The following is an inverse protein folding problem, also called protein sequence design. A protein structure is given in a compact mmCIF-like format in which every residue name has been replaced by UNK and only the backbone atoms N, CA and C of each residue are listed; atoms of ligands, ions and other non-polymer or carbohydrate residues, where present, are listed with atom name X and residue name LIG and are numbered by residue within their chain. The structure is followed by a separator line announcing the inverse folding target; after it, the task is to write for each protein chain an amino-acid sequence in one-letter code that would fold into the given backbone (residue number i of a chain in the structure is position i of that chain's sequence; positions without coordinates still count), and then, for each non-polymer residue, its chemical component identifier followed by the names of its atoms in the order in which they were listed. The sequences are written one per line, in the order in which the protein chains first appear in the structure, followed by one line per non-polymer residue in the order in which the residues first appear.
data_IF_794887767012
#
_entry.id   IF_794887767012
#
_cell.length_a   1.000
_cell.length_b   1.000
_cell.length_c   1.000
_cell.angle_alpha   90.00
_cell.angle_beta   90.00
_cell.angle_gamma   90.00
#
_symmetry.space_group_name_H-M   'P 1'
#
loop_
_entity.id
_entity.type
_entity.pdbx_description
1 polymer ?
#
# COMPACT_ATOMS: atom_id res chain seq x y z
N UNK A 1 4.69 46.72 41.80
CA UNK A 1 5.11 45.35 41.01
C UNK A 1 4.73 44.12 41.43
N UNK A 2 3.72 44.14 42.12
CA UNK A 2 2.85 42.60 42.66
C UNK A 2 2.22 42.02 41.48
N UNK A 3 1.63 43.45 40.64
CA UNK A 3 0.67 42.94 39.08
C UNK A 3 1.27 42.15 37.75
N UNK A 4 2.96 42.46 37.30
CA UNK A 4 3.63 41.40 36.52
C UNK A 4 3.83 40.51 36.17
N UNK A 5 4.34 40.05 37.50
CA UNK A 5 4.66 38.37 37.87
C UNK A 5 3.45 37.18 37.95
N UNK A 6 2.54 37.99 38.31
CA UNK A 6 1.04 36.89 38.21
C UNK A 6 0.46 36.97 37.34
N UNK A 7 0.40 38.07 36.08
CA UNK A 7 -0.18 38.14 34.80
C UNK A 7 1.12 37.11 33.34
N UNK A 8 1.96 37.25 33.90
CA UNK A 8 3.20 36.40 33.17
C UNK A 8 3.11 35.01 33.55
N UNK A 9 2.68 34.39 34.94
CA UNK A 9 2.66 33.01 35.62
C UNK A 9 1.26 32.22 34.81
N UNK A 10 0.45 33.72 34.62
CA UNK A 10 -1.14 33.14 34.03
C UNK A 10 -0.93 32.24 32.67
N UNK A 11 -0.13 33.43 32.22
CA UNK A 11 0.02 33.22 30.98
C UNK A 11 1.00 31.81 30.33
N UNK A 12 2.12 31.49 31.39
CA UNK A 12 2.86 30.13 30.98
C UNK A 12 2.02 29.38 31.42
N UNK A 13 0.62 29.22 32.57
CA UNK A 13 0.10 28.26 32.92
C UNK A 13 -1.36 28.17 32.13
N UNK A 14 -1.73 29.16 31.31
CA UNK A 14 -2.33 29.44 29.92
C UNK A 14 -2.04 28.69 28.77
N UNK A 15 -0.48 28.86 28.49
CA UNK A 15 0.00 28.16 27.35
C UNK A 15 0.16 26.98 27.55
N UNK A 16 0.36 26.13 28.53
CA UNK A 16 1.33 24.72 28.93
C UNK A 16 -0.44 24.24 28.86
N UNK A 17 -1.35 24.83 29.24
CA UNK A 17 -2.95 24.04 29.36
C UNK A 17 -3.66 24.06 28.02
N UNK A 18 -3.01 24.99 27.07
CA UNK A 18 -3.94 24.95 25.27
C UNK A 18 -2.23 23.67 24.86
N UNK A 19 -0.78 24.07 25.16
CA UNK A 19 -0.23 23.17 24.20
C UNK A 19 -0.39 21.77 25.05
N UNK A 20 -0.69 20.99 25.95
CA UNK A 20 -1.88 19.85 26.73
C UNK A 20 -2.83 19.31 26.31
N UNK A 21 -3.50 20.40 25.27
CA UNK A 21 -5.06 19.91 25.02
C UNK A 21 -4.71 19.81 23.14
N UNK A 22 -3.64 20.65 22.54
CA UNK A 22 -3.04 20.77 21.04
C UNK A 22 -2.36 19.42 20.96
N UNK A 23 -2.07 19.08 21.66
CA UNK A 23 -0.99 17.87 21.92
C UNK A 23 -2.01 16.43 21.11
N UNK A 24 -3.18 16.48 21.71
CA UNK A 24 -4.36 14.72 21.45
C UNK A 24 -4.90 15.52 20.13
N UNK A 25 -4.11 16.43 19.41
CA UNK A 25 -4.56 16.66 18.20
C UNK A 25 -3.36 16.30 17.17
N UNK A 26 -2.34 15.93 17.59
CA UNK A 26 -1.17 15.79 17.06
C UNK A 26 -1.16 13.96 16.85
N UNK A 27 -1.54 13.24 15.81
CA UNK A 27 -1.37 11.74 15.28
C UNK A 27 -0.55 11.32 14.68
N UNK A 28 0.30 10.20 15.55
CA UNK A 28 1.49 9.61 14.22
C UNK A 28 0.41 8.77 13.10
N UNK A 29 1.04 9.16 11.82
CA UNK A 29 0.42 8.54 11.04
C UNK A 29 0.58 7.02 10.27
N UNK A 30 1.48 6.58 10.84
CA UNK A 30 1.61 5.10 10.51
C UNK A 30 0.98 4.51 11.09
N UNK A 31 0.48 4.95 12.28
CA UNK A 31 -0.51 4.03 12.98
C UNK A 31 -1.61 4.53 12.88
N UNK A 32 -1.95 5.74 12.41
CA UNK A 32 -3.76 6.59 11.72
C UNK A 32 -4.01 5.62 10.46
N UNK A 33 -3.28 5.18 9.94
CA UNK A 33 -3.43 5.10 8.10
C UNK A 33 -3.67 3.39 8.86
N UNK A 34 -4.90 2.46 8.81
CA UNK A 34 -5.47 1.26 8.75
C UNK A 34 -5.50 0.77 7.28
N UNK A 35 -4.57 -0.05 6.73
CA UNK A 35 -4.45 -1.05 5.60
C UNK A 35 -5.00 -2.56 5.59
N UNK A 36 -6.07 -2.83 5.07
CA UNK A 36 -6.26 -4.32 4.64
C UNK A 36 -6.06 -4.57 3.50
N UNK A 37 -6.58 -6.08 3.23
CA UNK A 37 -6.97 -7.03 1.99
C UNK A 37 -7.75 -7.56 2.38
N UNK A 38 -9.23 -7.29 1.88
CA UNK A 38 -10.43 -8.37 2.21
C UNK A 38 -10.79 -9.49 1.04
N UNK A 39 -10.65 -10.35 1.58
CA UNK A 39 -11.15 -11.58 0.66
C UNK A 39 -12.79 -11.65 1.01
N UNK A 40 -12.94 -11.43 2.55
CA UNK A 40 -14.97 -11.77 2.82
C UNK A 40 -14.94 -10.48 3.85
N UNK A 41 -16.04 -10.71 4.34
CA UNK A 41 -16.85 -9.43 3.90
C UNK A 41 -16.66 -9.45 5.78
N UNK A 42 -16.57 -10.49 6.47
CA UNK A 42 -15.85 -10.59 8.04
C UNK A 42 -14.52 -10.21 8.10
N UNK A 43 -13.28 -9.56 6.98
CA UNK A 43 -12.41 -9.02 7.21
C UNK A 43 -12.33 -7.60 7.38
N UNK A 44 -13.15 -7.18 7.52
CA UNK A 44 -13.73 -5.74 7.31
C UNK A 44 -13.36 -5.38 8.83
N UNK A 45 -14.52 -6.27 10.01
CA UNK A 45 -14.25 -6.23 11.27
C UNK A 45 -13.01 -7.29 12.26
N UNK A 46 -12.21 -7.37 10.97
CA UNK A 46 -11.13 -8.32 11.96
C UNK A 46 -9.84 -7.53 12.20
N UNK A 47 -9.47 -7.09 13.17
CA UNK A 47 -8.13 -6.88 13.63
C UNK A 47 -7.22 -7.02 12.83
N UNK A 48 -7.35 -8.34 12.76
CA UNK A 48 -5.83 -9.32 12.52
C UNK A 48 -5.44 -8.76 11.30
N UNK A 49 -6.41 -8.64 10.21
CA UNK A 49 -6.20 -8.56 8.84
C UNK A 49 -5.50 -6.77 8.84
N UNK A 50 -5.37 -6.03 9.67
CA UNK A 50 -5.31 -4.89 9.53
C UNK A 50 -3.55 -5.16 9.98
N UNK A 51 -2.61 -3.90 8.53
CA UNK A 51 -1.50 -3.60 8.83
C UNK A 51 -0.89 -1.83 8.76
N UNK A 52 0.11 -2.40 8.85
CA UNK A 52 0.42 -0.60 8.76
C UNK A 52 1.17 -0.12 8.02
N UNK A 53 1.75 1.17 7.32
CA UNK A 53 2.54 1.65 6.61
C UNK A 53 4.28 1.42 7.48
N UNK A 54 5.08 1.44 7.71
CA UNK A 54 6.22 1.70 7.45
C UNK A 54 6.80 3.17 7.16
N UNK A 55 6.74 3.81 6.66
CA UNK A 55 6.53 4.85 5.79
C UNK A 55 5.61 5.79 5.88
N UNK A 56 5.18 7.23 6.10
CA UNK A 56 4.33 7.79 5.90
C UNK A 56 4.91 9.58 5.82
N UNK A 57 6.29 9.48 5.84
CA UNK A 57 7.46 10.71 5.98
C UNK A 57 6.94 11.45 4.57
N UNK A 58 7.31 10.56 3.41
CA UNK A 58 7.05 11.45 2.02
C UNK A 58 5.70 12.61 2.00
N UNK A 59 4.41 12.07 2.47
CA UNK A 59 3.09 12.82 2.68
C UNK A 59 3.06 13.59 4.10
N UNK A 60 3.13 12.97 4.78
CA UNK A 60 3.00 13.65 6.27
C UNK A 60 4.52 14.49 7.19
N UNK A 61 5.38 14.18 6.23
CA UNK A 61 6.99 14.88 6.95
C UNK A 61 7.69 14.05 7.33
N UNK A 62 8.96 14.86 7.87
CA UNK A 62 9.77 13.60 8.72
C UNK A 62 9.53 13.08 9.85
N UNK A 63 8.58 13.84 10.68
CA UNK A 63 7.75 13.49 11.74
C UNK A 63 6.88 12.31 11.78
N UNK A 64 6.44 12.39 10.73
CA UNK A 64 5.16 11.32 10.58
C UNK A 64 4.11 11.58 11.17
N UNK A 65 3.71 12.87 10.80
CA UNK A 65 2.48 13.20 11.96
C UNK A 65 1.26 14.38 11.09
N UNK A 66 0.09 14.13 11.15
CA UNK A 66 -0.79 14.58 10.91
C UNK A 66 -1.63 15.56 12.03
N UNK A 67 -1.67 16.86 11.83
CA UNK A 67 -2.24 17.91 13.10
C UNK A 67 -3.76 18.15 13.03
N UNK A 68 -4.39 18.64 14.15
CA UNK A 68 -5.34 18.41 14.25
C UNK A 68 -6.85 17.55 13.82
N UNK A 69 -6.47 16.31 14.50
CA UNK A 69 -7.28 15.44 15.18
C UNK A 69 -7.21 14.91 15.89
N UNK A 70 -8.45 14.65 16.80
CA UNK A 70 -7.97 13.15 17.41
C UNK A 70 -8.64 11.95 17.49
N UNK A 71 -8.55 11.17 17.44
CA UNK A 71 -8.46 9.98 17.54
C UNK A 71 -8.30 9.92 15.81
N UNK A 72 -7.82 9.85 15.00
CA UNK A 72 -7.68 10.14 14.15
C UNK A 72 -7.14 8.45 13.17
N UNK A 73 -8.21 8.07 12.05
CA UNK A 73 -8.42 6.99 11.45
C UNK A 73 -8.37 7.49 10.06
N UNK A 74 -7.39 6.82 8.95
CA UNK A 74 -7.23 6.88 7.82
C UNK A 74 -7.09 5.29 7.17
N UNK A 75 -8.51 5.29 6.87
CA UNK A 75 -8.88 3.73 6.47
C UNK A 75 -8.37 3.75 5.10
N UNK A 76 -7.58 2.59 4.29
CA UNK A 76 -7.22 1.83 3.31
C UNK A 76 -7.83 0.77 3.22
N UNK A 77 -8.63 0.61 2.14
CA UNK A 77 -9.03 -0.94 2.52
C UNK A 77 -9.05 -1.43 0.75
N UNK A 78 -8.37 -2.72 0.53
CA UNK A 78 -8.46 -3.22 -1.22
C UNK A 78 -8.57 -4.08 -0.81
N UNK A 79 -9.46 -4.64 -1.70
CA UNK A 79 -10.50 -6.33 -2.26
C UNK A 79 -9.34 -6.85 -2.19
N UNK A 80 -9.18 -7.99 -2.21
CA UNK A 80 -7.55 -9.26 -2.16
C UNK A 80 -7.16 -8.91 -3.42
N UNK A 81 -7.81 -9.12 -4.43
CA UNK A 81 -7.34 -9.06 -5.74
C UNK A 81 -7.02 -7.85 -6.59
N UNK A 82 -8.37 -8.25 -7.28
CA UNK A 82 -8.42 -6.55 -8.27
C UNK A 82 -7.66 -4.92 -7.44
N UNK A 83 -7.35 -4.85 -5.92
CA UNK A 83 -7.31 -4.31 -5.30
C UNK A 83 -7.98 -2.72 -5.20
N UNK A 84 -9.29 -2.74 -5.59
CA UNK A 84 -10.55 -1.69 -5.41
C UNK A 84 -10.46 -1.47 -4.42
N UNK A 85 -10.36 -0.24 -4.20
CA UNK A 85 -10.00 0.55 -3.09
C UNK A 85 -11.37 1.29 -2.22
N UNK A 86 -11.56 1.54 -1.08
CA UNK A 86 -11.95 2.15 0.00
C UNK A 86 -11.01 2.86 0.43
N UNK A 87 -11.21 4.09 0.90
CA UNK A 87 -10.85 5.46 1.36
C UNK A 87 -11.75 6.20 2.09
N UNK A 88 -11.97 6.29 3.87
CA UNK A 88 -12.32 6.82 4.74
C UNK A 88 -10.97 7.96 5.40
N UNK A 89 -11.89 8.89 5.73
CA UNK A 89 -10.90 9.64 6.90
C UNK A 89 -12.26 9.61 8.08
N UNK A 90 -12.15 9.21 9.24
CA UNK A 90 -12.83 8.67 10.63
C UNK A 90 -12.14 9.56 11.68
N UNK A 91 -12.74 10.35 13.06
CA UNK A 91 -11.65 11.21 13.78
C UNK A 91 -12.99 11.31 14.91
N UNK A 92 -12.77 11.43 16.31
CA UNK A 92 -13.76 11.49 17.41
C UNK A 92 -13.94 13.03 17.09
N UNK A 93 -12.79 13.71 17.08
CA UNK A 93 -12.90 15.40 16.92
C UNK A 93 -12.36 16.22 16.13
N UNK A 94 -12.45 17.22 15.51
CA UNK A 94 -11.35 18.18 14.64
C UNK A 94 -11.19 20.05 15.33
N UNK A 95 -10.07 20.40 15.35
CA UNK A 95 -9.82 21.58 15.70
C UNK A 95 -10.56 21.89 14.71
N UNK A 96 -11.65 23.60 15.35
CA UNK A 96 -11.86 24.52 14.11
C UNK A 96 -10.99 26.20 14.36
N UNK A 97 -11.49 27.29 13.81
CA UNK A 97 -11.26 27.91 13.56
C UNK A 97 -11.57 29.34 14.59
N UNK A 98 -12.85 28.62 15.11
CA UNK A 98 -13.52 29.08 16.19
C UNK A 98 -13.27 29.00 17.78
N UNK A 99 -12.70 27.75 17.86
CA UNK A 99 -11.94 27.56 18.99
C UNK A 99 -10.38 27.48 19.39
N UNK A 100 -9.62 27.25 18.31
CA UNK A 100 -8.07 27.37 18.55
C UNK A 100 -7.49 28.29 17.75
N UNK A 101 -8.35 28.75 16.74
CA UNK A 101 -7.37 30.09 15.86
C UNK A 101 -6.32 28.69 14.78
N UNK A 102 -6.32 27.59 14.99
CA UNK A 102 -5.76 26.84 13.79
C UNK A 102 -6.62 25.90 12.56
N UNK A 103 -6.15 25.44 11.70
CA UNK A 103 -6.84 24.94 11.10
C UNK A 103 -6.17 23.65 11.18
N UNK A 104 -7.11 22.34 10.78
CA UNK A 104 -6.25 20.96 10.39
C UNK A 104 -5.85 20.56 9.48
N UNK A 105 -4.65 20.11 9.55
CA UNK A 105 -4.55 19.33 7.99
C UNK A 105 -5.09 18.74 7.05
N UNK A 106 -5.28 18.92 5.87
CA UNK A 106 -5.51 18.12 4.49
C UNK A 106 -5.33 16.98 4.32
N UNK A 107 -5.73 15.82 5.60
CA UNK A 107 -5.17 14.47 5.21
C UNK A 107 -5.71 13.71 3.96
N UNK A 108 -7.18 14.15 3.78
CA UNK A 108 -7.70 13.97 2.44
C UNK A 108 -7.13 14.44 1.32
N UNK A 109 -6.89 15.61 1.16
CA UNK A 109 -6.11 16.02 0.07
C UNK A 109 -4.59 15.53 -0.35
N UNK A 110 -3.79 15.01 1.00
CA UNK A 110 -2.51 13.86 0.87
C UNK A 110 -2.60 12.44 -0.16
N UNK A 111 -3.36 12.10 0.78
CA UNK A 111 -4.13 10.83 0.43
C UNK A 111 -4.74 10.46 -0.88
N UNK A 112 -5.30 11.53 -1.25
CA UNK A 112 -5.68 11.70 -3.05
C UNK A 112 -4.80 11.94 -3.86
N UNK A 113 -3.52 12.42 -3.35
CA UNK A 113 -2.36 12.76 -4.19
C UNK A 113 -1.70 11.09 -5.31
N UNK A 114 -1.75 10.01 -3.98
CA UNK A 114 -0.99 9.11 -4.48
C UNK A 114 -2.01 8.01 -4.51
N UNK A 115 -3.27 7.76 -4.51
CA UNK A 115 -4.00 7.07 -4.83
C UNK A 115 -4.90 7.57 -6.45
N UNK A 116 -5.27 6.44 -6.77
CA UNK A 116 -6.05 6.76 -8.22
C UNK A 116 -7.40 7.25 -7.42
N UNK A 117 -8.44 7.98 -8.58
CA UNK A 117 -9.45 8.97 -8.34
C UNK A 117 -10.27 7.29 -8.78
N UNK A 118 -11.61 6.76 -8.28
CA UNK A 118 -12.50 6.19 -8.44
C UNK A 118 -12.62 5.40 -7.06
N UNK A 119 -11.77 5.30 -6.14
CA UNK A 119 -12.38 4.93 -4.87
C UNK A 119 -13.71 4.91 -4.00
N UNK A 120 -14.17 4.27 -3.25
CA UNK A 120 -15.24 3.90 -2.73
C UNK A 120 -15.70 4.43 -1.20
N UNK A 121 -16.19 5.17 -0.89
CA UNK A 121 -16.05 6.12 0.69
C UNK A 121 -16.97 5.66 1.37
N UNK A 122 -17.76 4.42 1.05
CA UNK A 122 -18.81 3.76 2.12
C UNK A 122 -18.04 2.33 1.97
N UNK A 123 -18.78 1.49 3.11
CA UNK A 123 -18.05 0.19 3.49
C UNK A 123 -19.27 -0.77 2.35
N UNK A 124 -20.64 -0.45 2.24
CA UNK A 124 -21.78 -0.71 1.19
C UNK A 124 -21.45 -0.79 0.10
N UNK A 125 -20.91 0.16 -0.82
CA UNK A 125 -20.65 0.39 -2.04
C UNK A 125 -19.40 -0.81 -2.21
N UNK A 126 -18.17 -0.77 -1.92
CA UNK A 126 -17.19 -1.71 -1.22
C UNK A 126 -17.71 -3.27 -0.88
N UNK A 127 -18.32 -3.80 -0.33
CA UNK A 127 -18.76 -5.05 -0.42
C UNK A 127 -19.56 -5.30 -2.03
N UNK A 128 -20.13 -4.24 -2.25
CA UNK A 128 -20.91 -4.65 -3.97
C UNK A 128 -20.35 -4.65 -4.63
N UNK A 129 -18.37 -4.02 -4.19
CA UNK A 129 -17.71 -4.80 -5.39
C UNK A 129 -16.97 -6.14 -5.54
N UNK A 130 -16.72 -6.22 -4.14
CA UNK A 130 -16.22 -7.62 -3.21
C UNK A 130 -17.33 -8.63 -4.13
N UNK A 131 -18.65 -9.04 -3.96
CA UNK A 131 -19.31 -9.59 -4.69
C UNK A 131 -18.95 -10.03 -5.98
N UNK A 132 -18.47 -8.71 -6.90
CA UNK A 132 -17.96 -9.00 -8.23
C UNK A 132 -16.06 -9.09 -8.25
N UNK A 133 -15.59 -9.49 -7.73
CA UNK A 133 -14.10 -10.04 -7.45
C UNK A 133 -14.01 -11.38 -8.12
N UNK A 134 -14.66 -12.40 -8.04
CA UNK A 134 -14.82 -13.41 -8.72
C UNK A 134 -14.51 -13.34 -10.04
N UNK A 135 -14.85 -11.98 -10.90
CA UNK A 135 -14.11 -11.98 -12.42
C UNK A 135 -13.11 -11.21 -12.55
N UNK A 136 -12.25 -11.11 -11.35
CA UNK A 136 -10.71 -10.67 -11.53
C UNK A 136 -10.17 -11.81 -11.74
N UNK A 137 -9.10 -11.53 -12.78
CA UNK A 137 -7.90 -12.57 -13.11
C UNK A 137 -6.48 -11.89 -13.17
N UNK A 138 -5.39 -12.85 -12.91
CA UNK A 138 -4.01 -12.09 -12.91
C UNK A 138 -3.85 -11.42 -14.00
N UNK A 139 -2.96 -10.72 -14.35
CA UNK A 139 -2.72 -10.31 -15.84
C UNK A 139 -1.06 -11.08 -16.67
N UNK A 140 -1.39 -10.67 -17.73
CA UNK A 140 -0.04 -11.37 -18.39
C UNK A 140 0.14 -12.83 -18.65
N UNK A 141 1.20 -13.32 -18.82
CA UNK A 141 1.56 -14.79 -18.67
C UNK A 141 1.77 -15.29 -17.27
N UNK A 142 1.33 -16.21 -17.27
CA UNK A 142 1.93 -17.11 -15.97
C UNK A 142 3.61 -17.86 -16.08
N UNK A 143 4.10 -17.19 -14.92
CA UNK A 143 5.83 -17.73 -15.27
C UNK A 143 5.81 -19.02 -14.49
N UNK A 144 4.91 -18.85 -12.54
CA UNK A 144 5.83 -20.08 -11.85
C UNK A 144 3.93 -20.21 -11.15
N UNK A 145 4.23 -21.86 -10.68
CA UNK A 145 3.69 -22.21 -10.19
C UNK A 145 4.21 -23.07 -8.68
N UNK A 146 3.82 -22.46 -7.16
CA UNK A 146 4.13 -23.56 -6.16
C UNK A 146 3.12 -23.33 -5.47
N UNK A 147 3.43 -24.50 -4.40
CA UNK A 147 2.62 -24.79 -3.03
C UNK A 147 3.40 -24.76 -2.19
N UNK A 148 3.21 -23.90 -0.79
CA UNK A 148 3.68 -23.98 0.71
C UNK A 148 2.76 -24.71 1.38
N UNK A 149 2.85 -26.14 1.67
CA UNK A 149 2.46 -26.78 2.42
C UNK A 149 2.16 -26.72 3.93
N UNK A 150 1.17 -26.65 4.12
CA UNK A 150 0.89 -26.41 5.96
C UNK A 150 1.84 -27.43 6.74
N UNK A 151 2.77 -27.16 7.62
CA UNK A 151 3.32 -27.95 8.57
C UNK A 151 2.62 -28.61 9.43
N UNK A 152 1.46 -27.98 9.83
CA UNK A 152 0.41 -29.29 10.33
C UNK A 152 -0.65 -29.77 9.90
N UNK A 153 -0.26 -30.09 8.69
CA UNK A 153 -1.40 -31.05 7.85
C UNK A 153 -2.55 -30.25 7.22
N UNK A 154 -2.88 -28.87 7.77
CA UNK A 154 -3.74 -28.18 7.28
C UNK A 154 -3.84 -28.02 5.76
N UNK A 155 -4.39 -26.76 5.63
CA UNK A 155 -4.73 -26.31 3.98
C UNK A 155 -3.26 -25.98 3.39
N UNK A 156 -3.36 -26.38 1.91
CA UNK A 156 -2.14 -26.28 0.93
C UNK A 156 -2.17 -24.98 -0.06
N UNK A 157 -1.81 -23.79 0.45
CA UNK A 157 -1.73 -22.53 -0.29
C UNK A 157 -0.86 -22.51 -1.66
N UNK A 158 -1.81 -22.18 -2.51
CA UNK A 158 -1.07 -22.26 -4.18
C UNK A 158 -0.96 -20.51 -4.42
N UNK A 159 0.12 -20.48 -4.95
CA UNK A 159 1.10 -19.22 -5.47
C UNK A 159 1.12 -19.20 -6.66
N UNK A 160 1.50 -18.06 -8.01
CA UNK A 160 1.46 -18.09 -9.13
C UNK A 160 1.75 -16.33 -9.17
N UNK A 161 3.41 -16.85 -10.35
CA UNK A 161 3.92 -16.01 -10.69
C UNK A 161 3.71 -15.36 -12.24
N UNK A 162 3.40 -14.21 -12.22
CA UNK A 162 2.74 -13.83 -13.66
C UNK A 162 3.90 -13.02 -14.31
N UNK A 163 4.38 -12.28 -15.42
CA UNK A 163 4.83 -11.18 -16.27
C UNK A 163 3.85 -10.51 -16.73
N UNK A 164 3.72 -9.32 -16.45
CA UNK A 164 2.94 -8.92 -16.90
C UNK A 164 3.35 -7.63 -17.70
N UNK A 165 2.35 -6.46 -18.86
CA UNK A 165 3.06 -5.49 -19.37
C UNK A 165 1.63 -4.37 -19.48
N UNK A 166 1.49 -2.98 -19.88
CA UNK A 166 0.55 -1.93 -19.58
C UNK A 166 -0.45 -2.86 -21.28
N UNK A 167 -0.03 -3.44 -22.09
CA UNK A 167 -1.09 -4.14 -23.25
C UNK A 167 -2.29 -4.88 -22.70
N UNK A 168 -2.06 -5.54 -21.30
CA UNK A 168 -3.07 -6.07 -21.01
C UNK A 168 -4.26 -5.28 -20.31
N UNK A 169 -5.29 -5.66 -21.14
CA UNK A 169 -6.56 -4.56 -20.17
C UNK A 169 -6.59 -4.94 -19.13
N UNK A 170 -7.00 -3.88 -18.34
CA UNK A 170 -7.07 -3.26 -17.05
C UNK A 170 -5.67 -3.13 -16.28
N UNK A 171 -4.52 -3.64 -16.89
CA UNK A 171 -4.03 -3.44 -15.93
C UNK A 171 -2.53 -2.28 -15.55
N UNK A 172 -3.09 -1.24 -16.14
CA UNK A 172 -2.73 0.01 -15.97
C UNK A 172 -3.27 0.34 -14.61
N UNK A 173 -4.55 0.75 -14.57
CA UNK A 173 -5.68 1.00 -13.26
C UNK A 173 -5.20 -0.09 -12.44
N UNK A 174 -4.98 -1.19 -12.46
CA UNK A 174 -4.61 -2.19 -11.45
C UNK A 174 -3.17 -1.73 -10.87
N UNK A 175 -2.26 -1.26 -11.76
CA UNK A 175 -0.65 -0.58 -11.30
C UNK A 175 -0.67 0.25 -10.62
N UNK A 176 -1.84 1.36 -10.99
CA UNK A 176 -1.85 2.75 -10.04
C UNK A 176 -2.68 2.78 -8.70
N UNK A 177 -3.65 1.64 -8.39
CA UNK A 177 -3.81 1.60 -7.06
C UNK A 177 -2.50 0.29 -6.10
N UNK A 178 -1.96 -0.58 -7.04
CA UNK A 178 -0.74 -1.28 -6.01
C UNK A 178 0.56 -0.25 -5.62
N UNK A 179 1.25 0.60 -6.82
CA UNK A 179 1.69 1.80 -6.29
C UNK A 179 2.11 2.47 -4.98
N UNK A 180 0.56 2.40 -4.73
CA UNK A 180 0.68 2.82 -3.64
C UNK A 180 0.74 2.57 -1.98
N UNK A 181 1.28 0.88 -2.55
CA UNK A 181 1.82 0.51 -1.08
C UNK A 181 3.64 0.47 -1.45
N UNK A 182 4.14 0.85 -2.34
CA UNK A 182 5.16 1.61 -2.40
C UNK A 182 5.76 2.74 -1.70
N UNK A 183 4.80 3.61 -1.77
CA UNK A 183 4.98 4.76 -0.50
C UNK A 183 5.32 4.86 1.12
N UNK A 184 4.46 3.50 1.35
CA UNK A 184 4.06 3.13 2.78
C UNK A 184 5.37 2.06 3.48
N UNK A 185 5.99 1.43 2.54
CA UNK A 185 7.09 0.17 2.54
C UNK A 185 8.38 -0.04 2.24
N UNK A 186 8.86 1.32 1.25
CA UNK A 186 9.85 1.73 0.61
C UNK A 186 10.05 3.10 0.98
N UNK A 187 11.55 3.33 1.70
CA UNK A 187 11.75 4.31 2.14
C UNK A 187 11.51 5.86 0.89
N UNK A 188 12.17 5.65 0.11
CA UNK A 188 12.65 6.17 -1.02
C UNK A 188 11.97 6.00 -2.31
N UNK A 189 10.31 5.53 -2.35
CA UNK A 189 9.73 5.28 -3.54
C UNK A 189 9.19 6.41 -4.00
N UNK A 190 9.67 6.34 -5.47
CA UNK A 190 8.38 6.98 -6.29
C UNK A 190 7.64 6.30 -7.39
N UNK A 191 6.98 7.00 -7.81
CA UNK A 191 6.07 6.49 -9.01
C UNK A 191 6.65 6.93 -10.08
N UNK A 192 6.73 5.47 -11.16
CA UNK A 192 7.54 4.82 -12.68
C UNK A 192 6.69 5.56 -13.48
N UNK A 193 7.29 6.23 -14.60
CA UNK A 193 6.67 6.09 -15.93
C UNK A 193 6.36 5.10 -16.37
N UNK A 194 4.79 4.69 -16.94
CA UNK A 194 4.39 3.67 -17.37
C UNK A 194 4.37 3.67 -19.06
N UNK A 195 5.01 4.78 -19.55
CA UNK A 195 5.06 4.42 -21.11
C UNK A 195 6.06 4.70 -21.44
N UNK A 196 7.12 3.82 -20.83
CA UNK A 196 8.79 3.60 -20.98
C UNK A 196 8.49 2.09 -20.93
N UNK A 197 8.10 1.81 -22.36
CA UNK A 197 8.48 0.11 -22.68
C UNK A 197 9.28 -0.92 -22.08
N UNK A 198 10.48 -0.26 -21.79
CA UNK A 198 11.31 -0.99 -20.76
C UNK A 198 11.33 -1.08 -19.20
N UNK A 199 10.30 -0.92 -19.01
CA UNK A 199 9.42 -1.42 -17.97
C UNK A 199 9.22 -2.66 -17.98
N UNK A 200 9.33 -4.10 -17.14
CA UNK A 200 8.81 -4.92 -16.82
C UNK A 200 8.31 -5.25 -15.25
N UNK A 201 7.60 -5.84 -15.43
CA UNK A 201 6.00 -6.29 -14.18
C UNK A 201 5.90 -7.93 -13.88
N UNK A 202 6.23 -8.03 -12.43
CA UNK A 202 6.36 -9.42 -12.34
C UNK A 202 5.53 -9.74 -11.23
N UNK A 203 4.51 -10.43 -10.91
CA UNK A 203 2.90 -9.81 -10.43
C UNK A 203 3.24 -11.45 -9.74
N UNK A 204 2.80 -11.38 -8.15
CA UNK A 204 2.58 -12.49 -7.35
C UNK A 204 0.88 -12.96 -6.93
N UNK A 205 0.12 -14.20 -7.15
CA UNK A 205 -1.05 -14.38 -6.74
C UNK A 205 -1.26 -15.58 -5.90
N UNK A 206 -1.87 -15.40 -4.43
CA UNK A 206 -2.07 -17.06 -4.17
C UNK A 206 -4.06 -17.22 -4.92
N UNK A 207 -3.95 -18.39 -5.24
CA UNK A 207 -5.38 -18.70 -5.22
C UNK A 207 -6.24 -19.09 -4.31
N UNK A 208 -6.98 -18.72 -4.06
CA UNK A 208 -7.89 -18.66 -2.72
C UNK A 208 -9.30 -19.63 -3.24
N UNK A 209 -10.42 -20.14 -2.77
CA UNK A 209 -11.40 -20.39 -3.18
C UNK A 209 -12.74 -19.71 -2.07
N UNK A 210 -13.53 -19.14 -2.25
CA UNK A 210 -14.79 -18.61 -2.28
C UNK A 210 -16.19 -19.17 -2.98
N UNK A 211 -17.04 -19.39 -2.51
CA UNK A 211 -18.77 -19.84 -2.67
C UNK A 211 -18.58 -20.63 -3.50
N UNK A 212 -17.01 -21.69 -3.71
CA UNK A 212 -17.16 -22.64 -4.78
C UNK A 212 -15.99 -22.22 -6.22
N UNK A 213 -15.96 -20.79 -6.30
CA UNK A 213 -15.27 -20.32 -6.96
C UNK A 213 -13.62 -19.96 -6.52
N UNK A 214 -12.46 -20.47 -7.64
CA UNK A 214 -11.33 -20.18 -7.06
C UNK A 214 -11.18 -18.55 -7.42
N UNK A 215 -10.78 -18.01 -6.74
CA UNK A 215 -9.71 -16.44 -6.98
C UNK A 215 -8.51 -16.06 -6.79
N UNK A 216 -8.42 -14.99 -7.30
CA UNK A 216 -6.90 -14.52 -7.23
C UNK A 216 -6.14 -13.31 -5.95
N UNK A 217 -5.99 -13.53 -4.96
CA UNK A 217 -5.20 -12.26 -4.11
C UNK A 217 -4.14 -11.61 -4.22
N UNK A 218 -3.63 -10.48 -4.85
CA UNK A 218 -2.42 -10.07 -4.77
C UNK A 218 -1.78 -9.73 -3.74
N UNK A 219 -0.34 -10.83 -3.56
CA UNK A 219 0.22 -10.94 -2.65
C UNK A 219 1.40 -9.89 -3.04
N UNK A 220 2.20 -9.18 -3.90
CA UNK A 220 3.11 -8.56 -4.13
C UNK A 220 3.65 -8.53 -5.29
N UNK A 221 4.89 -7.98 -5.58
CA UNK A 221 4.95 -7.67 -7.26
C UNK A 221 6.76 -7.17 -7.15
N UNK A 222 7.41 -7.19 -8.47
CA UNK A 222 8.44 -6.56 -8.87
C UNK A 222 8.46 -5.85 -10.14
N UNK A 223 9.02 -4.41 -9.88
CA UNK A 223 9.50 -4.14 -11.16
C UNK A 223 10.81 -3.75 -12.05
N UNK A 224 11.29 -4.22 -12.79
CA UNK A 224 12.50 -4.54 -13.38
C UNK A 224 12.67 -3.24 -14.87
N UNK A 225 13.38 -2.79 -14.64
CA UNK A 225 13.71 -1.54 -15.87
C UNK A 225 15.05 -2.51 -16.51
N UNK A 226 14.53 -2.79 -18.21
CA UNK A 226 15.45 -3.40 -19.25
C UNK A 226 16.23 -2.22 -19.98
N UNK A 227 17.40 -1.85 -18.96
CA UNK A 227 18.43 -1.13 -19.37
C UNK A 227 19.10 -1.31 -20.90
N UNK A 228 18.85 -1.17 -21.77
CA UNK A 228 20.05 -1.11 -23.04
C UNK A 228 21.44 -1.33 -23.00
N UNK A 229 22.23 -1.87 -23.39
CA UNK A 229 23.90 -1.84 -23.17
C UNK A 229 23.89 -2.16 -25.18
N UNK A 230 25.11 -1.15 -25.57
CA UNK A 230 25.23 -0.82 -26.58
C UNK A 230 26.68 -2.22 -27.05
N UNK A 231 26.47 -2.95 -27.74
CA UNK A 231 25.41 -2.29 -29.44
C UNK A 231 23.94 -3.35 -29.27
N UNK A 232 23.58 -4.22 -28.58
CA UNK A 232 22.37 -5.41 -28.69
C UNK A 232 22.03 -6.11 -27.51
N UNK A 233 22.42 -5.71 -26.20
CA UNK A 233 22.43 -6.45 -24.87
C UNK A 233 21.11 -5.77 -24.20
N UNK A 234 21.15 -6.16 -22.88
CA UNK A 234 20.24 -5.57 -22.17
C UNK A 234 20.68 -6.06 -20.62
N UNK A 235 20.42 -5.06 -19.78
CA UNK A 235 21.14 -5.41 -18.27
C UNK A 235 19.68 -5.12 -17.57
N UNK A 236 18.70 -6.10 -16.95
CA UNK A 236 17.37 -5.46 -16.12
C UNK A 236 18.10 -5.10 -15.00
N UNK A 237 17.56 -4.12 -14.30
CA UNK A 237 17.78 -3.49 -13.10
C UNK A 237 16.17 -4.12 -12.41
N UNK A 238 16.47 -4.82 -11.07
CA UNK A 238 15.57 -4.74 -10.10
C UNK A 238 15.31 -3.41 -9.65
N UNK A 239 14.24 -2.38 -9.81
CA UNK A 239 13.85 -1.15 -9.30
C UNK A 239 12.75 -1.28 -7.88
N UNK A 240 11.85 -1.93 -7.79
CA UNK A 240 11.12 -1.81 -7.12
C UNK A 240 10.63 -3.59 -6.98
N UNK A 241 10.71 -3.43 -5.42
CA UNK A 241 10.22 -5.22 -4.69
C UNK A 241 9.55 -4.81 -3.81
N UNK A 242 8.07 -5.88 -3.75
CA UNK A 242 7.35 -5.55 -2.33
C UNK A 242 6.47 -7.01 -2.39
N UNK A 243 6.28 -7.61 -1.41
CA UNK A 243 5.51 -8.49 -0.77
C UNK A 243 4.80 -7.76 0.43
N UNK A 244 3.51 -7.74 0.30
CA UNK A 244 2.34 -7.01 1.32
C UNK A 244 2.76 -7.72 3.01
N UNK A 245 2.58 -7.06 4.01
CA UNK A 245 2.87 -7.57 4.79
C UNK A 245 2.20 -8.32 5.62
N UNK A 246 1.03 -9.27 5.02
CA UNK A 246 0.26 -10.31 5.64
C UNK A 246 1.35 -11.98 4.89
N UNK A 247 1.77 -10.97 3.85
CA UNK A 247 2.51 -12.34 3.10
C UNK A 247 3.98 -12.65 3.34
N UNK A 248 4.77 -11.56 4.23
CA UNK A 248 6.01 -11.39 4.39
C UNK A 248 6.65 -12.65 5.11
N UNK A 249 8.16 -12.71 5.27
CA UNK A 249 8.41 -13.91 6.33
C UNK A 249 8.22 -15.57 5.94
N UNK A 250 7.38 -15.59 4.11
CA UNK A 250 6.72 -16.67 4.11
C UNK A 250 7.29 -17.54 2.79
N UNK A 251 8.72 -16.62 2.54
CA UNK A 251 9.72 -17.41 1.27
C UNK A 251 8.85 -16.50 -0.23
N UNK A 252 8.04 -16.40 -0.58
CA UNK A 252 7.77 -15.23 -1.86
C UNK A 252 8.87 -14.35 -2.58
N UNK A 253 9.33 -13.58 -1.74
CA UNK A 253 10.37 -12.77 -2.10
C UNK A 253 11.09 -13.40 -2.89
N UNK A 254 12.06 -15.18 -2.51
CA UNK A 254 12.78 -15.58 -2.67
C UNK A 254 12.04 -16.34 -4.03
N UNK A 255 11.08 -16.46 -4.23
CA UNK A 255 10.25 -17.49 -5.28
C UNK A 255 9.97 -16.60 -6.26
N UNK A 256 10.12 -15.15 -6.12
CA UNK A 256 9.67 -13.68 -6.94
C UNK A 256 11.05 -13.69 -7.83
N UNK A 257 11.84 -13.18 -6.92
CA UNK A 257 13.67 -13.41 -7.86
C UNK A 257 13.91 -14.38 -8.49
N UNK A 258 13.91 -15.84 -8.07
CA UNK A 258 14.56 -16.71 -8.41
C UNK A 258 13.44 -16.87 -9.95
N UNK A 259 12.37 -16.74 -9.62
CA UNK A 259 11.64 -16.48 -11.09
C UNK A 259 11.59 -15.60 -12.04
N UNK A 260 11.96 -14.40 -11.47
CA UNK A 260 12.50 -13.41 -12.38
C UNK A 260 13.80 -13.47 -13.35
N UNK A 261 14.76 -14.20 -12.60
CA UNK A 261 16.15 -14.62 -13.03
C UNK A 261 16.25 -15.77 -13.79
N UNK A 262 14.85 -16.87 -13.61
CA UNK A 262 14.83 -17.65 -14.46
C UNK A 262 14.48 -17.34 -15.46
N UNK A 263 13.69 -16.25 -15.79
CA UNK A 263 13.00 -15.27 -17.07
C UNK A 263 14.00 -14.77 -18.23
N UNK A 264 15.02 -13.99 -17.43
CA UNK A 264 15.74 -13.64 -18.09
C UNK A 264 17.01 -14.11 -18.41
N UNK A 265 17.38 -15.52 -17.87
CA UNK A 265 19.29 -15.58 -17.95
C UNK A 265 18.40 -17.39 -19.37
N UNK A 266 17.19 -17.06 -19.67
CA UNK A 266 16.54 -17.65 -21.02
C UNK A 266 16.77 -17.06 -21.90
N UNK A 267 17.42 -15.58 -21.93
CA UNK A 267 17.33 -14.84 -23.22
C UNK A 267 18.91 -14.70 -23.07
N UNK A 268 19.61 -14.93 -24.34
CA UNK A 268 21.05 -14.65 -24.60
C UNK A 268 21.66 -13.13 -24.96
N UNK A 269 20.08 -12.08 -25.06
CA UNK A 269 20.54 -10.91 -25.25
C UNK A 269 21.11 -10.19 -23.99
N UNK A 270 20.44 -10.81 -22.28
CA UNK A 270 20.77 -10.33 -21.45
C UNK A 270 22.22 -10.57 -20.71
N UNK A 271 22.81 -9.53 -20.10
CA UNK A 271 24.24 -10.07 -19.70
C UNK A 271 24.02 -10.14 -18.18
N UNK A 272 23.31 -9.83 -17.21
CA UNK A 272 23.44 -9.90 -15.81
C UNK A 272 22.14 -9.24 -15.19
N UNK A 273 21.53 -9.25 -13.93
CA UNK A 273 20.33 -8.68 -13.56
C UNK A 273 21.08 -7.94 -11.92
N UNK A 274 20.90 -6.71 -12.37
CA UNK A 274 21.11 -5.97 -11.14
C UNK A 274 19.97 -5.48 -10.15
N UNK A 275 20.21 -4.87 -9.36
CA UNK A 275 19.28 -4.22 -8.21
C UNK A 275 19.77 -2.60 -7.60
N UNK A 276 18.80 -2.27 -7.32
CA UNK A 276 19.00 -0.75 -6.59
C UNK A 276 18.44 -1.22 -5.17
#
# INVERSE_FOLDING_TARGET
MAGFGAMEKFLVEYKSAVEKKLAEYKCNTNTAIELKLVRFPEDLENDIRTFFPEYTHQLFGDDETAFGYKGLKILLYYIAGSLSTLFRVEYASKVDENFDCVEADDVEGKIRQIIPPGFCTNTNDFLSLLEKEVDFKPFGTLLHTYSVLSPTGGENFTFQIYKADMTCRGFREYHERLQTFLMWFIETASFIDVDDERWHYFLVFEKYNKDGATLFATVGYMTVYNYYVYPDKTRPRVSQMLILTPFQGQGHGAQLLETVHRYYIASPSVLDITGT
#
